data_IF_073794667039
#
_entry.id   IF_073794667039
#
_cell.length_a   1.000
_cell.length_b   1.000
_cell.length_c   1.000
_cell.angle_alpha   90.00
_cell.angle_beta   90.00
_cell.angle_gamma   90.00
#
_symmetry.space_group_name_H-M   'P 1'
#
loop_
_entity.id
_entity.type
_entity.pdbx_description
1 polymer ?
#
# COMPACT_ATOMS: atom_id res chain seq x y z
N UNK A 1 6.50 -21.96 12.35
CA UNK A 1 4.88 -22.15 13.00
C UNK A 1 4.42 -20.98 13.97
N UNK A 2 3.44 -20.90 13.97
CA UNK A 2 2.91 -20.12 14.65
C UNK A 2 2.42 -18.45 13.72
N UNK A 3 3.03 -18.44 12.38
CA UNK A 3 3.46 -17.24 11.68
C UNK A 3 1.96 -16.71 10.99
N UNK A 4 1.55 -15.39 11.05
CA UNK A 4 0.38 -15.09 10.38
C UNK A 4 0.99 -14.21 8.92
N UNK A 5 0.15 -14.78 8.02
CA UNK A 5 0.37 -14.23 6.83
C UNK A 5 -0.59 -13.20 6.60
N UNK A 6 -0.34 -12.21 6.17
CA UNK A 6 -1.23 -10.55 5.78
C UNK A 6 -1.40 -10.43 4.63
N UNK A 7 -2.67 -10.52 3.78
CA UNK A 7 -2.61 -10.11 2.58
C UNK A 7 -3.48 -8.12 2.53
N UNK A 8 -2.62 -7.79 1.79
CA UNK A 8 -2.91 -6.45 1.99
C UNK A 8 -3.33 -5.76 0.63
N UNK A 9 -2.43 -6.41 -0.87
CA UNK A 9 -2.76 -5.86 -1.76
C UNK A 9 -4.37 -6.48 -2.54
N UNK A 10 -4.97 -5.65 -3.54
CA UNK A 10 -6.50 -5.99 -3.78
C UNK A 10 -5.78 -6.55 -5.86
N UNK A 11 -5.79 -7.70 -5.13
CA UNK A 11 -5.68 -8.33 -6.73
C UNK A 11 -7.12 -8.55 -7.50
N UNK A 12 -7.24 -9.09 -8.74
CA UNK A 12 -8.10 -8.78 -9.40
C UNK A 12 -8.93 -9.87 -8.84
N UNK A 13 -10.25 -9.74 -9.20
CA UNK A 13 -11.49 -10.42 -8.78
C UNK A 13 -11.66 -11.89 -8.59
N UNK A 14 -11.01 -12.26 -9.75
CA UNK A 14 -10.79 -13.43 -10.12
C UNK A 14 -9.83 -14.18 -9.84
N UNK A 15 -8.58 -13.65 -9.16
CA UNK A 15 -7.83 -14.03 -9.06
C UNK A 15 -7.40 -14.92 -7.90
N UNK A 16 -7.13 -16.18 -8.13
CA UNK A 16 -7.13 -16.97 -6.66
C UNK A 16 -5.27 -17.53 -6.11
N UNK A 17 -5.22 -18.04 -5.07
CA UNK A 17 -4.31 -18.24 -4.61
C UNK A 17 -4.44 -19.50 -4.04
N UNK A 18 -3.83 -20.71 -4.34
CA UNK A 18 -3.84 -21.95 -3.77
C UNK A 18 -2.99 -22.25 -2.41
N UNK A 19 -3.47 -22.56 -1.08
CA UNK A 19 -2.67 -22.89 -0.34
C UNK A 19 -2.65 -24.28 0.55
N UNK A 20 -1.23 -24.60 0.90
CA UNK A 20 -1.15 -26.11 1.37
C UNK A 20 -1.78 -26.08 2.76
N UNK A 21 -3.18 -27.03 2.67
CA UNK A 21 -4.20 -26.89 4.01
C UNK A 21 -3.16 -27.41 5.44
N UNK A 22 -2.60 -28.73 5.04
CA UNK A 22 -1.42 -29.28 5.84
C UNK A 22 -0.55 -28.37 6.93
N UNK A 23 -0.01 -27.35 5.93
CA UNK A 23 0.90 -26.45 6.65
C UNK A 23 0.33 -25.57 7.65
N UNK A 24 -0.98 -25.10 7.08
CA UNK A 24 -1.84 -24.49 8.30
C UNK A 24 -2.42 -25.27 9.64
N UNK A 25 -2.80 -26.28 9.23
CA UNK A 25 -2.57 -27.32 11.07
C UNK A 25 -1.89 -27.76 11.93
N UNK A 26 -0.65 -28.20 10.80
CA UNK A 26 0.68 -28.83 11.35
C UNK A 26 1.36 -27.32 12.08
N UNK A 27 1.28 -26.03 11.42
CA UNK A 27 2.48 -25.14 11.67
C UNK A 27 1.87 -24.16 12.24
N UNK A 28 0.45 -24.43 12.50
CA UNK A 28 -0.58 -23.39 13.29
C UNK A 28 -0.49 -21.75 12.84
N UNK A 29 -0.49 -21.99 11.44
CA UNK A 29 -0.66 -20.70 10.62
C UNK A 29 -1.75 -19.98 10.53
N UNK A 30 -1.75 -18.60 10.23
CA UNK A 30 -3.10 -17.49 10.22
C UNK A 30 -2.90 -17.23 9.07
N UNK A 31 -3.65 -16.82 7.95
CA UNK A 31 -4.00 -16.52 7.09
C UNK A 31 -5.09 -15.42 7.14
N UNK A 32 -4.17 -13.85 6.86
CA UNK A 32 -5.87 -13.33 6.64
C UNK A 32 -5.42 -12.31 5.89
N UNK A 33 -6.65 -11.14 5.99
CA UNK A 33 -6.59 -10.23 4.70
C UNK A 33 -6.90 -8.87 5.74
N UNK A 34 -6.31 -7.51 4.94
CA UNK A 34 -6.09 -6.01 5.67
C UNK A 34 -6.81 -5.28 4.33
N UNK A 35 -8.01 -4.83 4.60
CA UNK A 35 -8.28 -3.76 3.42
C UNK A 35 -7.62 -2.01 3.98
N UNK A 36 -7.27 -1.41 3.19
CA UNK A 36 -6.30 -0.06 3.64
C UNK A 36 -5.89 -0.11 5.16
N UNK A 37 -5.25 -1.51 5.68
CA UNK A 37 -4.82 -1.74 6.98
C UNK A 37 -5.93 -1.48 8.14
N UNK A 38 -7.07 -1.80 7.51
CA UNK A 38 -8.24 -1.56 8.39
C UNK A 38 -8.45 -0.49 9.36
N UNK A 39 -7.96 0.90 8.77
CA UNK A 39 -8.42 1.85 9.16
C UNK A 39 -9.50 2.31 9.49
N UNK A 40 -9.93 2.75 9.86
CA UNK A 40 -10.87 4.25 10.34
C UNK A 40 -10.36 5.37 9.90
N UNK A 41 -11.17 5.49 8.85
CA UNK A 41 -10.52 6.84 7.73
C UNK A 41 -10.78 7.90 8.85
N UNK A 42 -11.99 8.49 9.52
CA UNK A 42 -12.66 9.83 9.75
C UNK A 42 -11.77 9.46 11.45
N UNK A 43 -11.14 9.07 11.67
CA UNK A 43 -10.01 8.98 13.21
C UNK A 43 -8.65 8.99 12.65
N UNK A 44 -8.28 7.99 11.91
CA UNK A 44 -6.53 8.09 11.27
C UNK A 44 -5.98 8.91 10.46
N UNK A 45 -6.90 9.32 9.54
CA UNK A 45 -6.24 10.94 8.59
C UNK A 45 -6.08 12.27 9.74
N UNK A 46 -7.09 12.29 10.66
CA UNK A 46 -6.69 13.76 11.63
C UNK A 46 -5.34 13.07 12.29
N UNK A 47 -5.43 12.10 12.43
CA UNK A 47 -4.04 11.43 13.72
C UNK A 47 -2.66 11.51 12.66
N UNK A 48 -2.94 10.81 11.54
CA UNK A 48 -1.80 10.94 10.39
C UNK A 48 -1.58 12.32 10.17
N UNK A 49 -2.10 13.26 9.74
CA UNK A 49 -2.14 14.74 9.93
C UNK A 49 -0.98 15.32 10.97
N UNK A 50 -1.80 14.71 12.07
CA UNK A 50 -1.55 15.12 13.26
C UNK A 50 0.17 15.23 13.50
N UNK A 51 0.42 13.67 13.10
CA UNK A 51 1.93 13.09 13.13
C UNK A 51 2.88 13.83 12.07
N UNK A 52 2.18 14.04 10.66
CA UNK A 52 3.22 14.69 9.63
C UNK A 52 3.11 16.66 10.27
N UNK A 53 2.36 17.18 10.53
CA UNK A 53 2.77 18.42 11.21
C UNK A 53 3.69 18.29 11.89
N UNK A 54 3.19 17.67 13.08
CA UNK A 54 4.84 17.45 14.12
C UNK A 54 6.25 17.00 13.40
N UNK A 55 6.34 16.62 12.44
CA UNK A 55 7.52 15.91 11.53
C UNK A 55 7.35 14.87 12.41
N UNK A 56 6.68 13.89 12.74
CA UNK A 56 7.23 12.51 13.34
C UNK A 56 6.48 11.29 12.35
N UNK A 57 5.80 11.88 11.00
CA UNK A 57 5.59 11.06 9.72
C UNK A 57 6.27 11.73 8.72
N UNK A 58 7.02 10.75 8.14
CA UNK A 58 7.92 11.47 7.00
C UNK A 58 6.95 11.08 5.19
N UNK A 59 5.97 11.83 4.79
CA UNK A 59 5.81 11.89 3.14
C UNK A 59 6.27 12.37 2.54
N UNK A 60 6.78 13.63 2.38
CA UNK A 60 7.43 14.51 1.43
C UNK A 60 8.72 13.67 0.95
N UNK A 61 9.31 13.04 1.73
CA UNK A 61 10.41 12.07 0.79
C UNK A 61 9.95 10.70 0.48
N UNK A 62 8.29 10.41 0.29
CA UNK A 62 8.17 9.69 -0.61
C UNK A 62 8.01 10.31 -1.62
N UNK A 63 7.62 11.37 -2.33
CA UNK A 63 7.79 12.01 -3.16
C UNK A 63 9.13 12.26 -3.62
N UNK A 64 9.61 10.72 -4.82
CA UNK A 64 10.32 10.92 -5.98
C UNK A 64 10.69 11.59 -7.01
N UNK A 65 9.61 11.84 -7.54
CA UNK A 65 8.96 12.59 -8.75
C UNK A 65 8.07 13.13 -8.84
N UNK A 66 7.69 14.53 -9.59
CA UNK A 66 6.93 15.35 -9.99
C UNK A 66 6.31 14.89 -11.37
N UNK A 67 5.13 15.26 -12.10
CA UNK A 67 4.92 15.32 -13.69
C UNK A 67 4.22 16.71 -13.65
N UNK A 68 3.86 16.84 -14.38
CA UNK A 68 3.02 17.78 -15.28
C UNK A 68 1.45 16.79 -15.37
N UNK A 69 0.31 17.50 -15.67
CA UNK A 69 -0.83 16.71 -16.40
C UNK A 69 -0.59 16.07 -17.81
N UNK A 70 0.34 16.92 -18.69
CA UNK A 70 0.43 16.51 -19.85
C UNK A 70 1.37 15.62 -19.79
N UNK A 71 2.23 14.99 -18.78
CA UNK A 71 3.08 13.60 -19.07
C UNK A 71 2.86 12.90 -18.33
N UNK A 72 1.18 12.49 -17.53
CA UNK A 72 0.29 11.35 -16.80
C UNK A 72 0.82 10.29 -17.76
N UNK A 73 0.80 9.79 -18.98
CA UNK A 73 1.13 8.82 -19.05
C UNK A 73 2.58 8.50 -19.29
N UNK A 74 3.44 9.10 -19.17
CA UNK A 74 4.97 8.97 -18.41
C UNK A 74 4.79 8.30 -17.01
N UNK A 75 3.84 9.28 -16.27
CA UNK A 75 3.69 8.79 -15.12
C UNK A 75 3.57 7.71 -14.48
N UNK A 76 2.40 6.90 -15.15
CA UNK A 76 2.22 5.43 -15.46
C UNK A 76 3.24 4.70 -15.90
N UNK A 77 3.47 4.84 -16.84
CA UNK A 77 4.85 3.98 -17.09
C UNK A 77 5.87 3.61 -16.19
N UNK A 78 5.98 4.39 -15.31
CA UNK A 78 7.01 4.53 -14.48
C UNK A 78 6.41 4.11 -13.26
N UNK A 79 5.42 4.50 -12.94
CA UNK A 79 4.44 3.38 -11.94
C UNK A 79 4.88 2.10 -12.27
N UNK A 80 3.91 1.71 -12.89
CA UNK A 80 4.38 -0.05 -13.43
C UNK A 80 5.26 -0.49 -13.64
N UNK A 81 6.85 0.32 -14.04
CA UNK A 81 8.30 -0.21 -14.02
C UNK A 81 8.71 0.21 -12.78
N UNK A 82 7.76 0.72 -11.73
CA UNK A 82 8.69 0.41 -10.02
C UNK A 82 9.35 1.74 -9.85
N UNK A 83 10.01 2.66 -11.03
CA UNK A 83 11.05 3.37 -10.84
C UNK A 83 10.67 4.58 -10.01
N UNK A 84 9.31 4.78 -8.96
CA UNK A 84 9.21 5.95 -7.98
C UNK A 84 8.31 5.44 -7.15
N UNK A 85 8.83 5.83 -5.86
CA UNK A 85 8.21 5.06 -4.88
C UNK A 85 7.51 6.26 -4.60
N UNK A 86 6.29 7.09 -4.83
CA UNK A 86 5.56 8.08 -4.87
C UNK A 86 5.97 9.08 -6.39
N UNK A 87 5.16 8.79 -7.51
CA UNK A 87 5.06 9.67 -8.79
C UNK A 87 4.01 10.51 -8.35
N UNK A 88 3.78 12.21 -8.31
CA UNK A 88 3.13 12.74 -8.32
C UNK A 88 2.39 13.75 -9.01
N UNK A 89 1.24 14.14 -9.52
CA UNK A 89 0.87 14.94 -11.03
C UNK A 89 0.59 16.54 -10.16
N UNK A 90 1.25 17.39 -10.66
CA UNK A 90 1.05 18.90 -9.99
C UNK A 90 0.03 19.26 -11.25
N UNK A 91 -1.02 20.20 -10.69
CA UNK A 91 -2.07 21.19 -11.51
C UNK A 91 -1.13 22.49 -11.24
N UNK A 92 -1.10 23.19 -11.97
CA UNK A 92 -0.50 24.66 -12.32
C UNK A 92 0.51 25.18 -13.01
#
# INVERSE_FOLDING_TARGET
KGGTAVVVGVAGMQDMTSVRTASFAFEEKTLTGSYFGSARPREDFPRLLALYRAKRLKLDELITRTYRIDEAPQAFADLVSGKNARGVIVFG
#
